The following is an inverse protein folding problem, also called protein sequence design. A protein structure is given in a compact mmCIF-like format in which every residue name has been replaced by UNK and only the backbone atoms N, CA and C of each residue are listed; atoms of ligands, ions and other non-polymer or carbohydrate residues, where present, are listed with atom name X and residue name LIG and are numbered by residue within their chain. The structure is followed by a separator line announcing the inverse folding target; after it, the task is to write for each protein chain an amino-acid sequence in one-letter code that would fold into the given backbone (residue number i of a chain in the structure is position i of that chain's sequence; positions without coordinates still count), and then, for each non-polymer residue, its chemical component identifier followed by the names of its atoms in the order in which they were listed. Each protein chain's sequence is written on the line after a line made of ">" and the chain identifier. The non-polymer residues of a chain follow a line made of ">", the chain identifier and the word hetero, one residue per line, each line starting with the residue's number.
data_IF_084548897738
#
_entry.id   IF_084548897738
#
_cell.length_a   1.000
_cell.length_b   1.000
_cell.length_c   1.000
_cell.angle_alpha   90.00
_cell.angle_beta   90.00
_cell.angle_gamma   90.00
#
_symmetry.space_group_name_H-M   'P 1'
#
loop_
_entity.id
_entity.type
_entity.pdbx_description
1 polymer ?
#
# COMPACT_ATOMS: atom_id res chain seq x y z
N UNK A 1 11.77 7.37 42.39
CA UNK A 1 13.22 6.75 42.15
C UNK A 1 13.37 6.58 40.90
N UNK A 2 12.54 5.92 39.92
CA UNK A 2 12.90 5.52 38.12
C UNK A 2 13.76 6.94 37.92
N UNK A 3 13.14 8.37 37.92
CA UNK A 3 13.90 9.26 36.91
C UNK A 3 15.51 9.30 36.92
N UNK A 4 15.57 9.45 38.45
CA UNK A 4 16.99 9.58 39.29
C UNK A 4 18.00 8.23 38.93
N UNK A 5 17.59 7.08 38.98
CA UNK A 5 18.19 5.98 38.20
C UNK A 5 18.23 5.76 37.00
N UNK A 6 17.32 6.20 35.67
CA UNK A 6 17.52 6.67 34.40
C UNK A 6 18.59 7.91 34.19
N UNK A 7 18.52 9.00 34.75
CA UNK A 7 19.44 9.76 34.40
C UNK A 7 21.22 9.32 34.57
N UNK A 8 20.69 8.54 36.08
CA UNK A 8 22.00 7.78 35.73
C UNK A 8 22.55 7.09 35.20
N UNK A 9 22.09 5.97 34.54
CA UNK A 9 22.22 5.59 33.03
C UNK A 9 22.68 6.10 31.76
N UNK A 10 22.12 7.14 31.46
CA UNK A 10 22.56 8.43 30.70
C UNK A 10 23.46 8.85 30.92
N UNK A 11 23.77 9.14 32.47
CA UNK A 11 25.58 10.06 32.41
C UNK A 11 26.00 8.77 32.59
N UNK A 12 25.95 7.55 33.17
CA UNK A 12 27.03 6.34 32.63
C UNK A 12 27.19 5.86 31.38
N UNK A 13 26.07 5.84 30.01
CA UNK A 13 26.37 5.50 28.57
C UNK A 13 27.08 6.87 28.04
N UNK A 14 26.92 8.41 28.16
CA UNK A 14 27.54 9.09 27.92
C UNK A 14 29.10 9.02 28.10
N UNK A 15 29.40 9.08 29.50
CA UNK A 15 30.43 8.81 30.16
C UNK A 15 31.39 7.43 29.15
N UNK A 16 30.76 6.57 28.63
CA UNK A 16 31.38 5.13 28.16
C UNK A 16 31.73 5.60 26.83
N UNK A 17 30.51 6.90 25.90
CA UNK A 17 30.56 7.35 24.61
C UNK A 17 32.19 8.20 24.70
N UNK A 18 32.00 8.95 25.97
CA UNK A 18 33.52 9.74 26.26
C UNK A 18 34.78 8.78 26.11
N UNK A 19 34.68 7.76 26.85
CA UNK A 19 35.84 6.68 26.66
C UNK A 19 36.08 6.24 25.47
N UNK A 20 35.16 5.73 25.03
CA UNK A 20 35.22 5.29 23.47
C UNK A 20 36.21 5.74 22.39
N UNK A 21 35.60 7.01 22.52
CA UNK A 21 35.73 8.31 22.02
C UNK A 21 36.96 8.77 21.83
N UNK A 22 37.34 9.03 23.08
CA UNK A 22 38.78 9.12 23.62
C UNK A 22 39.80 8.33 23.03
N UNK A 23 39.50 6.59 23.17
CA UNK A 23 40.51 5.86 22.96
C UNK A 23 40.72 5.87 20.98
N UNK A 24 39.16 6.46 20.32
CA UNK A 24 39.67 6.33 18.80
C UNK A 24 40.14 7.17 18.27
N UNK A 25 40.02 8.41 19.25
CA UNK A 25 41.00 9.62 18.98
C UNK A 25 40.43 10.85 17.86
N UNK A 26 38.95 10.25 17.13
CA UNK A 26 39.30 10.34 15.75
C UNK A 26 39.84 9.90 14.53
N UNK A 27 40.66 8.85 14.56
CA UNK A 27 41.57 8.59 13.80
C UNK A 27 41.09 7.00 12.96
N UNK A 28 40.58 7.47 11.80
CA UNK A 28 40.03 6.43 11.16
C UNK A 28 40.77 5.11 10.45
N UNK A 29 41.87 5.23 10.87
CA UNK A 29 42.06 3.85 10.86
C UNK A 29 42.81 3.06 12.59
N UNK A 30 41.70 3.55 13.03
CA UNK A 30 42.08 3.09 14.55
C UNK A 30 40.58 2.13 14.49
N UNK A 31 40.58 0.94 13.50
CA UNK A 31 39.60 -0.17 13.38
C UNK A 31 38.72 -0.67 14.44
N UNK A 32 39.67 -0.87 15.51
CA UNK A 32 39.64 -1.38 16.66
C UNK A 32 38.86 -1.01 17.69
N UNK A 33 38.64 0.55 17.57
CA UNK A 33 37.88 0.99 18.39
C UNK A 33 35.94 1.51 18.28
N UNK A 34 35.78 1.17 16.21
CA UNK A 34 35.03 1.59 15.33
C UNK A 34 33.63 0.88 16.65
N UNK A 35 33.80 -0.65 16.74
CA UNK A 35 32.85 -0.90 17.04
C UNK A 35 32.41 -0.84 18.50
N UNK A 36 33.61 -0.26 19.52
CA UNK A 36 33.23 0.47 20.68
C UNK A 36 32.37 1.88 20.87
N UNK A 37 32.67 2.04 19.99
CA UNK A 37 32.49 3.84 19.63
C UNK A 37 30.55 3.37 19.46
N UNK A 38 30.51 2.33 18.56
CA UNK A 38 28.88 2.24 17.80
C UNK A 38 27.86 1.93 18.89
N UNK A 39 28.61 1.07 19.65
CA UNK A 39 28.06 0.30 20.97
C UNK A 39 27.91 1.43 21.97
N UNK A 40 28.43 2.17 22.06
CA UNK A 40 28.50 3.27 23.59
C UNK A 40 27.38 4.29 22.66
N UNK A 41 27.24 4.60 21.22
CA UNK A 41 26.65 5.39 21.06
C UNK A 41 25.09 4.68 20.68
N UNK A 42 25.23 3.48 20.76
CA UNK A 42 23.54 2.53 20.96
C UNK A 42 22.77 2.68 22.42
N UNK A 43 23.93 2.41 23.29
CA UNK A 43 23.44 2.36 24.37
C UNK A 43 22.74 3.79 24.95
N UNK A 44 24.03 5.34 24.36
CA UNK A 44 23.40 5.96 24.62
C UNK A 44 22.15 6.69 24.25
N UNK A 45 21.62 6.19 23.13
CA UNK A 45 20.61 6.52 22.33
C UNK A 45 19.34 5.95 23.31
N UNK A 46 19.64 4.57 23.28
CA UNK A 46 18.35 3.96 24.13
C UNK A 46 18.34 4.50 25.74
N UNK A 47 19.26 4.93 25.78
CA UNK A 47 19.00 5.40 27.53
C UNK A 47 18.32 6.99 27.57
N UNK A 48 18.82 7.52 26.22
CA UNK A 48 17.82 9.01 25.96
C UNK A 48 16.31 8.60 25.31
N UNK A 49 16.11 7.08 24.63
CA UNK A 49 14.96 7.00 24.86
C UNK A 49 13.92 6.46 25.91
N UNK A 50 14.59 5.96 26.82
CA UNK A 50 14.12 5.36 28.00
C UNK A 50 13.45 6.80 29.10
N UNK A 51 14.57 7.53 28.64
CA UNK A 51 13.91 9.20 29.79
C UNK A 51 12.52 9.84 29.22
N UNK A 52 13.15 9.59 27.74
CA UNK A 52 12.39 10.45 27.03
C UNK A 52 10.83 9.82 27.11
N UNK A 53 10.52 8.34 26.84
CA UNK A 53 9.54 7.95 27.40
C UNK A 53 8.78 8.34 28.87
N UNK A 54 9.30 7.85 29.53
CA UNK A 54 8.97 8.31 31.42
C UNK A 54 8.74 9.55 31.84
N UNK A 55 9.37 10.80 30.46
CA UNK A 55 9.08 12.03 31.04
C UNK A 55 7.54 12.12 30.20
N UNK A 56 7.66 11.59 28.89
CA UNK A 56 6.41 11.78 28.56
C UNK A 56 5.23 11.31 28.70
N UNK A 57 5.33 10.11 29.41
CA UNK A 57 3.92 9.67 30.17
C UNK A 57 3.84 10.39 31.71
N UNK A 58 5.00 10.87 31.82
CA UNK A 58 4.25 12.07 33.47
C UNK A 58 3.79 12.99 32.87
N UNK A 59 4.44 13.72 31.94
CA UNK A 59 3.67 14.80 31.35
C UNK A 59 2.37 14.79 30.84
N UNK A 60 1.43 14.00 30.31
CA UNK A 60 0.62 12.70 29.64
C UNK A 60 -0.52 13.25 30.58
N UNK A 61 -0.28 12.29 31.82
CA UNK A 61 -0.85 12.31 33.16
C UNK A 61 -1.46 13.51 33.41
N UNK A 62 -0.41 14.57 33.59
CA UNK A 62 -0.82 15.90 33.63
C UNK A 62 -1.30 16.62 32.45
N UNK A 63 -1.88 16.02 31.50
CA UNK A 63 -2.71 16.96 30.57
C UNK A 63 -1.13 17.68 29.69
N UNK A 64 -0.11 17.69 29.80
CA UNK A 64 1.12 18.39 29.51
C UNK A 64 1.32 17.66 27.75
N UNK A 65 0.85 18.25 27.03
CA UNK A 65 0.95 17.85 25.58
C UNK A 65 2.26 18.66 24.53
N UNK A 66 2.40 19.49 25.08
CA UNK A 66 3.69 20.19 24.27
C UNK A 66 4.45 19.31 23.88
N UNK A 67 5.27 18.86 24.04
CA UNK A 67 6.32 17.51 23.49
C UNK A 67 5.76 17.03 22.53
N UNK A 68 4.03 16.40 22.68
CA UNK A 68 3.40 15.61 22.14
C UNK A 68 3.41 16.64 20.31
N UNK A 69 2.94 17.40 20.57
CA UNK A 69 2.65 18.53 19.38
C UNK A 69 4.35 18.80 18.63
N UNK A 70 4.71 19.05 19.86
CA UNK A 70 6.58 19.15 19.05
C UNK A 70 6.63 18.00 18.05
N UNK A 71 6.40 16.37 18.61
CA UNK A 71 6.61 15.63 17.96
C UNK A 71 6.26 15.10 16.61
N UNK A 72 4.66 15.48 16.60
CA UNK A 72 3.73 15.43 15.40
C UNK A 72 4.82 16.45 13.90
N UNK A 73 4.67 17.79 15.17
CA UNK A 73 5.12 18.92 14.19
C UNK A 73 6.45 18.53 13.52
N UNK A 74 7.85 17.74 14.44
CA UNK A 74 8.74 17.74 13.79
C UNK A 74 8.82 16.68 12.57
N UNK A 75 7.66 15.35 12.84
CA UNK A 75 7.26 14.91 11.72
C UNK A 75 6.82 14.60 10.67
N UNK A 76 6.17 16.17 10.74
CA UNK A 76 5.87 16.53 9.43
C UNK A 76 6.64 18.02 8.61
N UNK A 77 7.90 18.00 9.44
CA UNK A 77 9.11 18.89 8.52
C UNK A 77 9.70 17.64 7.95
N UNK A 78 10.25 16.68 8.10
CA UNK A 78 10.57 15.12 7.78
C UNK A 78 9.74 14.72 6.73
N UNK A 79 8.53 15.02 6.64
CA UNK A 79 7.56 14.66 5.47
C UNK A 79 7.98 15.18 4.09
N UNK A 80 8.63 16.65 4.69
CA UNK A 80 8.54 17.74 3.32
C UNK A 80 10.41 17.68 2.82
N UNK A 81 11.10 17.07 3.95
CA UNK A 81 12.70 17.16 3.84
C UNK A 81 13.31 16.30 2.27
N UNK A 82 13.29 16.78 0.92
CA UNK A 82 14.23 16.49 0.31
C UNK A 82 13.46 14.74 -0.50
N UNK A 83 14.47 14.28 -1.01
CA UNK A 83 14.53 13.05 -1.28
C UNK A 83 15.25 12.32 -0.24
N UNK A 84 14.09 11.24 0.63
CA UNK A 84 15.11 10.38 1.03
C UNK A 84 16.38 9.68 0.76
N UNK A 85 17.05 9.11 1.45
CA UNK A 85 18.05 8.33 1.23
C UNK A 85 17.61 7.11 0.56
N UNK A 86 18.26 6.30 -0.50
CA UNK A 86 17.99 5.26 -0.88
C UNK A 86 16.47 4.35 -0.91
N UNK A 87 15.35 3.74 -0.72
CA UNK A 87 14.03 3.27 -0.44
C UNK A 87 14.45 1.34 -0.45
N UNK A 88 14.89 1.20 0.80
CA UNK A 88 15.46 -0.48 0.96
C UNK A 88 14.02 -1.15 0.39
N UNK A 89 12.95 -0.96 0.21
CA UNK A 89 11.35 -1.51 -0.02
C UNK A 89 10.74 -1.10 -1.03
N UNK A 90 10.02 -1.59 -1.34
CA UNK A 90 8.69 -1.59 -2.13
C UNK A 90 7.67 -0.58 -2.06
N UNK A 91 7.55 0.42 -2.90
CA UNK A 91 5.68 0.84 -2.46
C UNK A 91 4.99 0.26 -1.92
N UNK A 92 4.59 -0.94 -2.50
CA UNK A 92 3.61 -1.78 -1.35
C UNK A 92 3.75 -1.83 -0.09
N UNK A 93 5.43 -2.07 0.06
CA UNK A 93 5.08 -2.36 1.47
C UNK A 93 5.19 -1.41 2.43
N UNK A 94 5.69 0.12 2.26
CA UNK A 94 5.05 0.88 3.18
C UNK A 94 3.66 1.43 2.97
N UNK A 95 3.71 1.07 1.73
CA UNK A 95 1.73 1.32 1.65
C UNK A 95 0.91 0.81 2.30
N UNK A 96 1.57 -0.92 2.94
CA UNK A 96 1.51 -2.07 4.01
C UNK A 96 0.99 -1.33 5.76
N UNK A 97 2.05 -1.04 5.96
CA UNK A 97 2.83 -0.47 7.16
C UNK A 97 1.97 1.22 7.28
N UNK A 98 1.76 1.77 5.98
CA UNK A 98 0.89 2.99 6.28
C UNK A 98 -0.36 2.36 6.84
N UNK A 99 -0.87 1.88 6.15
CA UNK A 99 -2.45 1.64 5.80
C UNK A 99 -2.39 0.62 7.94
N UNK A 100 -1.70 0.12 8.17
CA UNK A 100 -1.47 0.19 9.39
C UNK A 100 -1.97 0.38 10.75
N UNK A 101 -0.81 2.12 10.55
CA UNK A 101 -0.78 2.92 11.73
C UNK A 101 -1.89 3.92 10.92
N UNK A 102 -2.40 4.05 10.06
CA UNK A 102 -3.24 4.79 9.73
C UNK A 102 -4.89 4.64 10.33
N UNK A 103 -4.96 2.94 10.07
CA UNK A 103 -6.20 2.53 11.26
C UNK A 103 -5.99 2.47 12.28
N UNK A 104 -4.79 2.31 12.73
CA UNK A 104 -4.46 2.53 14.47
C UNK A 104 -4.65 4.05 14.80
N UNK A 105 -4.55 5.15 14.28
CA UNK A 105 -5.08 6.41 14.34
C UNK A 105 -5.76 6.59 14.39
N UNK A 106 -6.98 6.13 13.64
CA UNK A 106 -8.63 6.26 13.50
C UNK A 106 -9.38 5.14 14.61
N UNK A 107 -8.59 3.99 15.02
CA UNK A 107 -9.16 3.57 16.43
C UNK A 107 -8.96 4.19 17.51
N UNK A 108 -7.70 4.60 17.27
CA UNK A 108 -7.16 5.62 19.58
C UNK A 108 -8.15 6.59 19.06
N UNK A 109 -8.52 7.75 17.57
CA UNK A 109 -8.68 8.81 18.20
C UNK A 109 -10.99 8.51 17.94
N UNK A 110 -11.01 7.55 17.78
CA UNK A 110 -12.53 6.55 17.97
C UNK A 110 -12.48 6.61 19.61
N UNK A 111 -11.81 5.95 20.13
CA UNK A 111 -11.70 5.47 21.78
C UNK A 111 -11.55 6.98 22.06
N UNK A 112 -10.86 7.99 21.80
CA UNK A 112 -10.69 8.92 22.87
C UNK A 112 -11.98 10.03 22.44
N UNK A 113 -12.97 9.75 20.97
CA UNK A 113 -13.94 10.08 21.74
C UNK A 113 -15.50 10.20 22.62
N UNK A 114 -14.71 8.28 22.95
CA UNK A 114 -15.69 7.43 24.20
C UNK A 114 -14.92 8.36 25.44
N UNK A 115 -13.53 8.30 25.66
CA UNK A 115 -13.38 8.43 26.98
C UNK A 115 -13.13 9.75 27.45
N UNK A 116 -13.16 10.62 26.09
CA UNK A 116 -13.55 12.43 26.58
C UNK A 116 -15.14 12.78 27.31
N UNK A 117 -15.58 11.32 27.34
CA UNK A 117 -17.58 11.66 28.12
C UNK A 117 -17.11 10.89 29.07
N UNK A 118 -16.38 9.82 29.35
CA UNK A 118 -16.34 8.39 30.45
C UNK A 118 -15.33 8.73 31.33
N UNK A 119 -14.16 9.01 30.54
CA UNK A 119 -12.92 9.16 31.72
C UNK A 119 -11.85 9.57 30.94
N UNK A 120 -11.79 11.41 31.02
CA UNK A 120 -10.85 12.66 30.67
C UNK A 120 -9.39 12.02 31.00
N UNK A 121 -8.94 11.30 32.15
CA UNK A 121 -7.90 10.98 32.75
C UNK A 121 -7.46 10.15 31.47
N UNK A 122 -7.27 9.07 30.82
CA UNK A 122 -7.13 8.28 30.20
C UNK A 122 -6.58 9.09 29.04
N UNK A 123 -7.34 10.38 28.66
CA UNK A 123 -6.92 11.01 27.35
C UNK A 123 -5.49 10.98 26.80
N UNK A 124 -4.59 11.65 27.84
CA UNK A 124 -3.09 11.86 27.52
C UNK A 124 -2.28 10.68 27.27
N UNK A 125 -2.67 9.26 27.50
CA UNK A 125 -2.32 7.88 26.92
C UNK A 125 -2.73 7.73 25.74
N UNK A 126 -4.16 7.92 25.06
CA UNK A 126 -4.65 8.32 23.73
C UNK A 126 -3.70 8.98 22.66
N UNK A 127 -3.81 10.17 23.43
CA UNK A 127 -2.78 11.40 22.70
C UNK A 127 -1.32 11.17 22.32
N UNK A 128 -0.96 10.21 23.66
CA UNK A 128 0.55 9.99 23.22
C UNK A 128 0.36 8.80 22.17
N UNK A 129 -0.62 7.70 21.98
CA UNK A 129 -0.73 7.00 21.24
C UNK A 129 -0.44 7.34 19.59
N UNK A 130 -1.87 8.14 19.71
CA UNK A 130 -1.60 8.82 17.77
C UNK A 130 -0.65 9.88 17.62
N UNK A 131 0.41 10.34 18.80
CA UNK A 131 1.53 11.07 18.66
C UNK A 131 2.44 10.01 17.66
N UNK A 132 2.50 8.91 18.53
CA UNK A 132 3.60 7.64 18.05
C UNK A 132 2.91 7.33 16.76
N UNK A 133 1.91 6.84 16.35
CA UNK A 133 1.05 6.22 15.30
C UNK A 133 1.42 7.04 14.15
N UNK A 134 0.64 8.72 14.34
CA UNK A 134 1.27 9.62 13.35
C UNK A 134 2.95 9.71 12.80
N UNK A 135 3.52 9.72 13.85
CA UNK A 135 5.13 9.86 13.49
C UNK A 135 6.00 8.53 12.67
N UNK A 136 5.19 7.60 12.97
CA UNK A 136 5.02 6.28 12.53
C UNK A 136 4.81 6.28 10.49
N UNK A 137 3.60 7.37 10.48
CA UNK A 137 2.95 6.97 9.56
C UNK A 137 3.78 8.38 8.83
N UNK A 138 4.07 9.53 9.04
CA UNK A 138 4.90 10.23 8.35
C UNK A 138 6.00 9.66 8.10
N UNK A 139 6.80 9.09 8.82
CA UNK A 139 8.41 8.20 8.01
C UNK A 139 7.57 7.40 7.34
N UNK A 140 6.84 6.94 7.10
CA UNK A 140 6.10 5.56 6.14
C UNK A 140 5.98 6.67 5.17
N UNK A 141 5.10 7.67 5.37
CA UNK A 141 4.68 8.50 4.17
C UNK A 141 5.84 8.98 2.91
N UNK A 142 6.90 9.80 3.97
CA UNK A 142 7.51 9.81 3.10
C UNK A 142 8.66 8.57 1.99
N UNK A 143 8.86 7.66 2.17
CA UNK A 143 9.48 6.83 2.00
C UNK A 143 8.04 6.22 0.59
N UNK A 144 7.05 6.09 1.02
CA UNK A 144 6.16 5.85 -0.19
C UNK A 144 6.04 6.73 -1.28
N UNK A 145 5.95 8.32 -0.55
CA UNK A 145 6.06 9.25 -1.56
C UNK A 145 7.17 9.41 -2.18
N UNK A 146 8.40 9.26 -2.14
CA UNK A 146 9.21 8.87 -3.03
C UNK A 146 9.42 7.52 -3.92
N UNK A 147 8.59 6.16 -3.38
CA UNK A 147 8.73 5.09 -4.37
C UNK A 147 7.19 5.43 -5.32
N UNK A 148 6.60 6.44 -4.98
CA UNK A 148 5.33 6.53 -5.69
C UNK A 148 5.51 6.82 -7.21
N UNK A 149 4.54 5.93 -8.20
CA UNK A 149 5.05 6.60 -9.29
C UNK A 149 3.24 6.22 -9.97
N UNK A 150 2.76 7.56 -10.54
CA UNK A 150 3.68 8.43 -10.99
C UNK A 150 3.78 9.81 -9.77
N UNK A 151 4.30 10.88 -10.05
CA UNK A 151 4.69 12.02 -8.84
C UNK A 151 3.89 12.40 -8.23
N UNK A 152 3.01 12.60 -8.70
CA UNK A 152 1.37 12.92 -8.65
C UNK A 152 1.12 12.34 -7.53
N UNK A 153 0.87 11.04 -7.57
CA UNK A 153 0.46 10.39 -5.88
C UNK A 153 1.47 10.10 -4.98
N UNK A 154 2.87 10.32 -5.10
CA UNK A 154 3.16 11.03 -4.11
C UNK A 154 3.69 11.98 -3.53
N UNK A 155 3.08 12.96 -4.45
CA UNK A 155 2.90 14.37 -4.01
C UNK A 155 1.45 14.51 -3.32
N UNK A 156 0.55 13.51 -3.45
CA UNK A 156 -1.03 13.71 -2.75
C UNK A 156 -1.12 12.68 -1.42
N UNK A 157 0.21 11.89 -1.65
CA UNK A 157 0.11 11.06 -0.30
C UNK A 157 1.30 12.41 0.99
N UNK A 158 1.76 12.81 0.64
CA UNK A 158 2.50 13.88 1.77
C UNK A 158 1.39 15.23 1.90
N UNK A 159 1.00 15.54 1.13
CA UNK A 159 -0.36 16.69 1.63
C UNK A 159 -1.57 15.74 2.57
N UNK A 160 -1.53 14.44 2.31
CA UNK A 160 -2.61 14.13 2.78
C UNK A 160 -2.21 13.90 4.44
N UNK A 161 -1.07 13.13 4.45
CA UNK A 161 -0.35 12.70 5.66
C UNK A 161 -0.29 14.36 6.33
N UNK A 162 0.46 15.37 5.69
CA UNK A 162 0.56 16.92 6.25
C UNK A 162 -1.23 17.11 7.17
N UNK A 163 -1.87 17.05 6.18
CA UNK A 163 -3.57 17.51 6.64
C UNK A 163 -3.60 16.68 8.26
N UNK A 164 -3.58 15.53 7.94
CA UNK A 164 -3.93 14.00 9.34
C UNK A 164 -2.97 14.92 10.01
N UNK A 165 -1.78 15.23 10.41
CA UNK A 165 -0.68 15.62 10.95
C UNK A 165 -1.15 16.80 11.51
N UNK A 166 -1.96 17.82 11.09
CA UNK A 166 -2.71 19.61 11.52
C UNK A 166 -4.00 18.47 12.43
N UNK A 167 -4.50 18.11 11.73
CA UNK A 167 -5.50 17.42 12.90
C UNK A 167 -5.24 16.45 13.84
N UNK A 168 -4.43 15.84 13.64
CA UNK A 168 -3.35 15.55 15.29
C UNK A 168 -3.29 16.26 16.56
N UNK A 169 -2.51 17.26 15.27
CA UNK A 169 -2.34 18.48 16.71
C UNK A 169 -3.30 19.13 17.36
N UNK A 170 -4.36 19.26 16.99
CA UNK A 170 -5.22 20.01 17.87
C UNK A 170 -5.96 19.25 18.27
N UNK A 171 -6.62 17.77 17.98
CA UNK A 171 -6.95 16.42 18.30
C UNK A 171 -6.11 16.23 19.89
N UNK A 172 -5.12 16.45 20.17
CA UNK A 172 -3.86 16.21 21.16
C UNK A 172 -4.23 17.60 22.20
N UNK A 173 -3.66 18.85 21.48
CA UNK A 173 -4.22 19.66 22.36
C UNK A 173 -5.36 20.02 23.00
N UNK A 174 -6.85 19.64 22.38
CA UNK A 174 -8.26 19.46 22.85
C UNK A 174 -7.94 18.35 23.94
N UNK A 175 -7.48 17.20 23.73
CA UNK A 175 -7.46 16.08 24.53
C UNK A 175 -6.60 16.52 25.74
N UNK A 176 -5.57 16.98 26.26
CA UNK A 176 -4.73 17.85 27.08
C UNK A 176 -5.55 18.90 27.94
N UNK A 177 -6.02 19.49 27.33
CA UNK A 177 -7.49 20.58 27.34
C UNK A 177 -8.52 20.08 28.33
N UNK A 178 -8.86 19.39 27.98
CA UNK A 178 -9.80 18.39 28.59
C UNK A 178 -9.72 17.68 29.61
N UNK A 179 -8.06 16.98 29.84
CA UNK A 179 -7.87 16.29 31.06
C UNK A 179 -7.70 17.37 32.13
N UNK A 180 -6.97 18.58 32.10
CA UNK A 180 -7.04 19.79 32.78
C UNK A 180 -7.79 20.49 32.98
N UNK A 181 -9.21 19.89 32.13
CA UNK A 181 -10.45 20.67 32.77
C UNK A 181 -11.59 19.89 32.32
N UNK A 182 -11.67 18.25 32.97
CA UNK A 182 -12.86 17.16 32.95
C UNK A 182 -14.34 17.85 32.67
N UNK A 183 -14.54 18.47 33.32
CA UNK A 183 -16.06 19.52 33.43
C UNK A 183 -16.64 20.15 32.31
N UNK A 184 -15.32 20.52 31.09
CA UNK A 184 -15.46 21.80 30.46
C UNK A 184 -16.29 21.11 29.39
N UNK A 185 -17.74 21.58 29.16
CA UNK A 185 -18.49 20.85 28.29
C UNK A 185 -17.91 21.51 26.25
N UNK A 186 -17.23 22.44 26.57
CA UNK A 186 -16.62 23.27 24.85
C UNK A 186 -15.55 22.42 24.74
N UNK A 187 -14.56 22.18 25.69
CA UNK A 187 -12.96 21.16 25.32
C UNK A 187 -13.73 19.97 24.67
N UNK A 188 -14.92 19.47 25.56
CA UNK A 188 -15.53 17.95 25.32
C UNK A 188 -16.38 17.93 23.73
N UNK A 189 -16.66 19.00 23.63
CA UNK A 189 -17.67 19.33 21.99
C UNK A 189 -16.33 19.38 20.84
N UNK A 190 -15.10 20.50 21.11
CA UNK A 190 -14.24 20.57 20.17
C UNK A 190 -13.19 19.24 20.01
N UNK A 191 -12.99 18.36 21.16
CA UNK A 191 -12.13 17.30 21.44
C UNK A 191 -13.25 16.26 19.96
N UNK A 192 -14.53 16.20 20.52
CA UNK A 192 -15.18 15.03 19.42
C UNK A 192 -15.34 15.67 17.66
N UNK A 193 -15.32 16.63 17.45
CA UNK A 193 -15.51 17.66 15.87
C UNK A 193 -13.95 17.81 16.02
N UNK A 194 -13.16 17.42 16.52
CA UNK A 194 -11.31 16.93 16.23
C UNK A 194 -11.42 15.37 15.63
N UNK A 195 -11.54 14.92 16.61
CA UNK A 195 -11.72 13.37 16.40
C UNK A 195 -12.45 12.75 15.00
N UNK A 196 -13.47 13.73 14.82
CA UNK A 196 -14.01 13.33 13.50
C UNK A 196 -13.69 13.49 12.24
N UNK A 197 -13.05 15.02 12.52
CA UNK A 197 -12.01 15.36 11.36
C UNK A 197 -10.35 14.96 11.10
N UNK A 198 -10.31 14.04 12.37
CA UNK A 198 -9.02 12.75 12.13
C UNK A 198 -9.75 11.70 11.05
N UNK A 199 -10.67 11.21 11.74
CA UNK A 199 -11.16 10.17 11.25
C UNK A 199 -11.31 10.55 9.67
N UNK A 200 -11.78 11.45 8.96
CA UNK A 200 -12.21 11.96 7.81
C UNK A 200 -10.86 12.06 7.04
N UNK A 201 -9.80 12.62 7.64
CA UNK A 201 -8.70 12.85 6.73
C UNK A 201 -7.98 11.26 6.99
N UNK A 202 -7.53 10.34 8.02
CA UNK A 202 -7.79 8.96 7.32
C UNK A 202 -7.93 8.52 6.38
N UNK A 203 -9.10 8.07 6.29
CA UNK A 203 -10.09 8.08 4.70
C UNK A 203 -8.93 8.46 3.65
N UNK A 204 -8.69 9.83 3.62
CA UNK A 204 -8.17 10.30 2.36
C UNK A 204 -6.72 9.84 2.63
N UNK A 205 -6.03 9.49 3.26
CA UNK A 205 -4.65 9.25 3.20
C UNK A 205 -4.75 7.69 2.60
N UNK A 206 -5.64 6.96 3.57
CA UNK A 206 -5.96 5.85 2.33
C UNK A 206 -6.63 5.39 1.08
N UNK A 207 -7.24 6.66 0.75
CA UNK A 207 -7.79 6.71 -0.71
C UNK A 207 -6.61 7.09 -1.65
N UNK A 208 -5.68 7.92 -1.06
CA UNK A 208 -4.46 8.29 -1.67
C UNK A 208 -2.97 7.30 -2.04
N UNK A 209 -3.53 6.72 -0.97
CA UNK A 209 -2.72 5.28 -0.93
C UNK A 209 -3.01 4.29 -1.57
N UNK A 210 -4.64 4.14 -2.29
CA UNK A 210 -5.14 3.48 -3.06
C UNK A 210 -4.94 3.39 -4.23
N UNK A 211 -5.06 4.76 -4.48
CA UNK A 211 -4.65 5.40 -5.96
C UNK A 211 -3.49 5.38 -6.75
N UNK A 212 -2.14 4.84 -5.60
CA UNK A 212 -0.68 4.61 -6.04
C UNK A 212 -0.64 3.55 -6.70
N UNK A 213 -1.61 2.51 -6.09
CA UNK A 213 -1.39 0.90 -6.66
C UNK A 213 -2.77 0.56 -7.25
N UNK A 214 -3.59 1.20 -7.71
CA UNK A 214 -5.07 0.64 -8.39
C UNK A 214 -4.54 0.13 -9.55
N UNK A 215 -3.59 0.34 -10.59
CA UNK A 215 -3.44 -0.56 -11.64
C UNK A 215 -3.31 -1.82 -11.75
N UNK A 216 -1.96 -1.76 -10.77
CA UNK A 216 -1.31 -3.28 -10.20
C UNK A 216 -2.26 -3.98 -9.42
N UNK A 217 -3.31 -3.20 -9.04
CA UNK A 217 -4.42 -4.16 -8.39
C UNK A 217 -5.38 -5.10 -9.13
N UNK A 218 -5.81 -4.17 -9.80
CA UNK A 218 -6.58 -4.53 -10.93
C UNK A 218 -5.97 -5.61 -12.07
N UNK A 219 -4.60 -5.46 -12.02
CA UNK A 219 -3.87 -6.54 -12.97
C UNK A 219 -3.81 -7.75 -11.89
N UNK A 220 -3.45 -7.87 -10.91
CA UNK A 220 -3.37 -9.30 -9.77
C UNK A 220 -4.86 -9.70 -9.86
N UNK A 221 -6.03 -9.23 -9.27
CA UNK A 221 -7.74 -9.52 -10.01
C UNK A 221 -7.60 -9.92 -11.78
N UNK A 222 -7.37 -9.17 -12.47
CA UNK A 222 -7.15 -9.70 -13.73
C UNK A 222 -6.98 -11.19 -13.97
N UNK A 223 -5.27 -11.28 -13.41
CA UNK A 223 -4.61 -12.59 -13.78
C UNK A 223 -5.78 -14.07 -12.83
N UNK A 224 -5.84 -13.48 -11.65
CA UNK A 224 -7.09 -13.88 -11.07
C UNK A 224 -8.06 -14.71 -11.76
N UNK A 225 -8.85 -13.61 -12.30
CA UNK A 225 -10.03 -13.86 -13.46
C UNK A 225 -9.51 -14.69 -14.25
N UNK A 226 -8.96 -14.53 -15.08
CA UNK A 226 -8.48 -15.29 -16.59
C UNK A 226 -7.99 -16.53 -16.38
N UNK A 227 -7.50 -17.09 -14.67
CA UNK A 227 -6.72 -18.41 -14.37
C UNK A 227 -8.49 -18.96 -14.17
N UNK A 228 -9.47 -18.55 -13.48
CA UNK A 228 -10.47 -18.91 -13.81
C UNK A 228 -11.44 -19.16 -14.47
N UNK A 229 -10.70 -18.53 -16.15
CA UNK A 229 -11.34 -18.96 -17.25
C UNK A 229 -10.34 -19.95 -18.25
N UNK A 230 -9.11 -19.91 -17.91
CA UNK A 230 -8.73 -21.22 -18.00
C UNK A 230 -9.10 -23.10 -17.46
N UNK A 231 -9.04 -22.24 -16.04
CA UNK A 231 -9.86 -23.85 -15.62
C UNK A 231 -11.43 -24.24 -15.91
N UNK A 232 -12.16 -23.35 -16.34
CA UNK A 232 -13.50 -23.33 -17.20
C UNK A 232 -13.36 -23.99 -18.48
N UNK A 233 -12.56 -23.57 -19.48
CA UNK A 233 -11.64 -24.39 -20.85
C UNK A 233 -11.06 -25.20 -20.35
N UNK A 234 -10.54 -25.64 -19.41
CA UNK A 234 -9.82 -27.29 -19.06
C UNK A 234 -11.18 -28.27 -18.94
N UNK A 235 -11.87 -27.84 -18.47
CA UNK A 235 -13.44 -28.38 -18.05
C UNK A 235 -14.08 -28.64 -19.68
N UNK A 236 -14.10 -27.80 -20.25
CA UNK A 236 -14.89 -27.49 -21.41
C UNK A 236 -14.02 -28.53 -22.72
N UNK A 237 -12.99 -28.59 -22.41
CA UNK A 237 -11.53 -29.57 -23.08
C UNK A 237 -11.87 -30.66 -22.79
N UNK A 238 -12.80 -31.32 -21.69
CA UNK A 238 -12.78 -32.85 -21.09
C UNK A 238 -14.28 -32.73 -21.70
N UNK A 239 -14.77 -32.15 -21.77
CA UNK A 239 -16.44 -32.77 -22.61
C UNK A 239 -16.11 -32.41 -23.87
N UNK A 240 -15.68 -32.20 -24.83
CA UNK A 240 -15.36 -32.50 -25.76
C UNK A 240 -14.44 -33.57 -26.24
N UNK A 241 -13.70 -33.54 -25.50
CA UNK A 241 -12.68 -35.05 -25.60
C UNK A 241 -13.88 -36.28 -24.95
N UNK A 242 -14.49 -36.35 -24.13
CA UNK A 242 -15.32 -37.59 -24.07
C UNK A 242 -16.30 -37.46 -25.19
N UNK A 243 -16.57 -36.70 -25.81
CA UNK A 243 -17.77 -36.56 -26.99
C UNK A 243 -18.80 -35.99 -26.32
N UNK A 244 -18.95 -35.29 -24.96
CA UNK A 244 -20.30 -35.39 -24.39
C UNK A 244 -20.18 -33.72 -24.84
N UNK A 245 -19.82 -32.53 -25.30
CA UNK A 245 -20.31 -31.45 -25.85
C UNK A 245 -20.81 -31.34 -27.08
N UNK A 246 -22.09 -31.45 -26.79
CA UNK A 246 -23.56 -31.69 -27.41
C UNK A 246 -23.54 -30.08 -28.00
N UNK A 247 -24.36 -29.86 -29.32
CA UNK A 247 -25.17 -28.40 -29.61
C UNK A 247 -26.37 -28.27 -28.68
N UNK A 248 -26.09 -27.33 -27.67
CA UNK A 248 -27.56 -27.12 -27.22
C UNK A 248 -28.31 -25.90 -28.55
N UNK A 249 -28.18 -25.54 -29.58
CA UNK A 249 -29.41 -24.74 -30.72
C UNK A 249 -28.84 -25.81 -31.47
N UNK A 250 -30.08 -25.30 -33.10
CA UNK A 250 -29.63 -25.24 -33.99
C UNK A 250 -28.66 -24.56 -34.93
N UNK A 251 -27.78 -23.83 -33.90
CA UNK A 251 -26.49 -22.59 -34.76
C UNK A 251 -26.04 -23.31 -35.11
N UNK A 252 -25.09 -22.96 -36.33
CA UNK A 252 -23.72 -23.52 -36.94
C UNK A 252 -22.57 -22.38 -36.87
N UNK A 253 -21.25 -23.26 -36.58
CA UNK A 253 -19.83 -22.66 -36.36
C UNK A 253 -20.06 -21.04 -37.54
N UNK A 254 -21.09 -21.05 -38.73
CA UNK A 254 -20.61 -20.18 -39.59
C UNK A 254 -20.99 -19.19 -38.55
N UNK A 255 -22.14 -19.57 -38.10
CA UNK A 255 -23.15 -18.44 -36.84
C UNK A 255 -22.17 -17.65 -35.92
N UNK A 256 -21.00 -18.10 -35.72
CA UNK A 256 -20.51 -17.74 -34.16
C UNK A 256 -19.25 -17.15 -35.10
N UNK A 257 -18.59 -17.24 -36.10
CA UNK A 257 -17.32 -17.21 -36.68
C UNK A 257 -16.89 -15.51 -37.07
N UNK A 258 -17.94 -14.97 -36.86
CA UNK A 258 -17.79 -12.98 -37.44
C UNK A 258 -18.05 -12.61 -35.70
N UNK A 259 -18.21 -13.10 -34.72
CA UNK A 259 -18.12 -12.83 -33.38
C UNK A 259 -16.99 -13.11 -32.61
N UNK A 260 -16.11 -14.35 -33.24
CA UNK A 260 -15.05 -14.87 -32.65
C UNK A 260 -13.86 -13.87 -33.49
N UNK A 261 -14.49 -13.68 -34.59
CA UNK A 261 -13.12 -12.60 -35.40
C UNK A 261 -13.58 -10.78 -34.94
N UNK A 262 -14.42 -10.63 -34.00
CA UNK A 262 -14.41 -9.15 -34.14
C UNK A 262 -14.07 -9.03 -32.22
N UNK A 263 -14.67 -10.39 -31.40
CA UNK A 263 -13.89 -10.33 -29.98
C UNK A 263 -12.45 -10.00 -30.09
N UNK A 264 -11.80 -11.35 -31.04
CA UNK A 264 -10.09 -11.79 -31.22
C UNK A 264 -9.89 -9.57 -31.21
N UNK A 265 -10.50 -9.31 -32.22
CA UNK A 265 -9.91 -7.99 -32.90
C UNK A 265 -10.09 -6.77 -31.37
N UNK A 266 -10.51 -6.59 -30.96
CA UNK A 266 -10.97 -6.15 -29.87
C UNK A 266 -9.88 -6.68 -28.66
N UNK A 267 -9.30 -7.76 -28.62
CA UNK A 267 -8.51 -8.16 -27.59
C UNK A 267 -7.06 -7.65 -28.27
N UNK A 268 -6.85 -7.44 -29.37
CA UNK A 268 -5.34 -6.84 -29.41
C UNK A 268 -5.83 -5.56 -29.14
N UNK A 269 -6.57 -5.01 -29.37
CA UNK A 269 -6.75 -3.40 -28.88
C UNK A 269 -6.26 -3.31 -27.26
N UNK A 270 -7.04 -4.07 -26.78
CA UNK A 270 -7.14 -4.34 -25.05
C UNK A 270 -4.95 -4.36 -24.84
N UNK A 271 -4.38 -5.09 -25.92
CA UNK A 271 -3.28 -6.18 -25.94
C UNK A 271 -2.51 -4.34 -25.86
N UNK A 272 -2.54 -3.39 -26.41
CA UNK A 272 -2.00 -2.08 -26.37
C UNK A 272 -2.07 -1.22 -25.60
N UNK A 273 -3.42 -1.38 -24.78
CA UNK A 273 -3.73 -0.75 -23.74
C UNK A 273 -3.38 -1.28 -22.21
N UNK A 274 -2.86 -2.25 -22.51
CA UNK A 274 -1.84 -2.65 -21.31
C UNK A 274 -0.49 -2.69 -21.36
N UNK A 275 -0.09 -2.58 -22.68
CA UNK A 275 1.60 -2.14 -22.74
C UNK A 275 1.68 -0.62 -22.62
N UNK A 276 0.43 0.27 -23.17
CA UNK A 276 0.74 1.76 -23.08
C UNK A 276 0.49 2.04 -21.86
N UNK A 277 -0.86 1.17 -21.21
CA UNK A 277 -1.21 1.42 -19.47
C UNK A 277 0.28 1.31 -18.62
N UNK A 278 0.93 0.46 -18.80
CA UNK A 278 2.10 0.10 -17.96
C UNK A 278 2.96 1.05 -17.53
N UNK A 279 3.18 2.03 -18.75
CA UNK A 279 4.18 3.01 -18.84
C UNK A 279 3.14 4.48 -18.50
N UNK A 280 1.64 4.50 -18.39
CA UNK A 280 0.71 5.58 -18.09
C UNK A 280 0.52 5.83 -16.79
N UNK A 281 -0.74 5.78 -16.55
CA UNK A 281 -1.61 6.10 -15.09
C UNK A 281 -2.09 4.54 -14.63
N UNK A 282 -1.89 4.62 -13.55
CA UNK A 282 -2.62 3.40 -12.44
C UNK A 282 -4.27 3.42 -13.23
N UNK A 283 -4.77 4.42 -13.35
CA UNK A 283 -6.28 4.64 -13.48
C UNK A 283 -6.25 3.85 -15.18
N UNK A 284 -5.69 3.99 -16.24
CA UNK A 284 -5.75 3.63 -17.46
C UNK A 284 -5.13 2.36 -17.60
N UNK A 285 -4.48 2.00 -16.57
CA UNK A 285 -3.68 0.57 -16.70
C UNK A 285 -4.60 -0.24 -15.89
N UNK A 286 -5.30 0.00 -14.89
CA UNK A 286 -6.95 -0.46 -14.15
C UNK A 286 -7.87 -0.63 -15.30
N UNK A 287 -8.03 0.53 -16.04
CA UNK A 287 -9.27 0.51 -17.05
C UNK A 287 -8.60 -0.95 -18.31
N UNK A 288 -7.18 -0.48 -18.63
CA UNK A 288 -7.34 -1.48 -19.72
C UNK A 288 -7.32 -3.03 -19.20
N UNK A 289 -6.70 -3.39 -17.49
CA UNK A 289 -6.76 -4.67 -17.09
C UNK A 289 -8.54 -5.44 -17.32
N UNK A 290 -9.05 -4.45 -16.68
CA UNK A 290 -10.65 -4.68 -16.77
C UNK A 290 -11.80 -4.88 -17.57
N UNK A 291 -10.89 -4.56 -19.24
CA UNK A 291 -11.49 -4.30 -20.33
C UNK A 291 -10.94 -6.12 -21.26
N UNK A 292 -9.92 -5.90 -20.85
CA UNK A 292 -8.62 -6.81 -21.46
C UNK A 292 -9.47 -8.46 -20.40
N UNK A 293 -9.65 -8.44 -19.58
CA UNK A 293 -10.39 -9.30 -19.10
C UNK A 293 -11.92 -9.67 -19.23
N UNK A 294 -12.70 -8.23 -19.80
CA UNK A 294 -14.36 -8.32 -19.98
C UNK A 294 -14.08 -9.22 -21.54
N UNK A 295 -12.99 -8.91 -22.20
CA UNK A 295 -12.83 -9.39 -23.84
C UNK A 295 -12.74 -10.53 -24.04
N UNK A 296 -11.68 -11.21 -22.99
CA UNK A 296 -11.28 -12.39 -22.80
C UNK A 296 -12.45 -13.61 -22.82
N UNK A 297 -13.29 -13.15 -21.17
CA UNK A 297 -14.01 -13.93 -21.15
C UNK A 297 -15.47 -14.18 -22.42
N UNK A 298 -15.81 -12.66 -23.19
CA UNK A 298 -16.55 -13.02 -24.11
C UNK A 298 -16.05 -13.68 -25.31
N UNK A 299 -14.73 -13.62 -25.55
CA UNK A 299 -14.29 -14.17 -26.39
C UNK A 299 -14.11 -15.68 -26.00
N UNK A 300 -14.20 -16.21 -24.71
CA UNK A 300 -14.44 -17.63 -24.63
C UNK A 300 -15.37 -18.42 -24.51
N UNK A 301 -16.79 -17.36 -23.90
CA UNK A 301 -17.72 -17.72 -24.44
C UNK A 301 -18.42 -17.88 -26.10
N UNK A 302 -18.11 -17.07 -26.85
CA UNK A 302 -18.42 -17.20 -28.47
C UNK A 302 -17.75 -18.59 -28.65
N UNK A 303 -16.36 -18.87 -28.20
CA UNK A 303 -15.41 -19.87 -29.00
C UNK A 303 -16.44 -21.13 -28.35
N UNK A 304 -16.72 -21.42 -27.25
CA UNK A 304 -17.40 -22.00 -26.49
C UNK A 304 -18.60 -22.76 -27.13
N UNK A 305 -19.31 -21.82 -27.41
CA UNK A 305 -20.99 -21.56 -28.46
C UNK A 305 -20.23 -22.09 -29.88
N UNK A 306 -19.28 -21.74 -30.33
CA UNK A 306 -18.43 -22.31 -31.85
C UNK A 306 -18.28 -23.53 -31.71
N UNK A 307 -17.96 -24.25 -30.54
CA UNK A 307 -17.55 -25.57 -30.60
C UNK A 307 -18.35 -26.48 -30.46
N UNK A 308 -19.23 -26.33 -29.37
CA UNK A 308 -20.74 -26.33 -29.17
C UNK A 308 -21.74 -26.67 -31.04
N UNK A 309 -21.59 -26.22 -31.48
CA UNK A 309 -22.14 -25.87 -32.68
C UNK A 309 -21.98 -26.54 -33.53
N UNK A 310 -20.54 -26.65 -33.65
CA UNK A 310 -19.89 -28.03 -34.05
C UNK A 310 -20.89 -29.69 -34.35
N UNK A 311 -21.17 -30.14 -33.55
CA UNK A 311 -21.84 -31.47 -32.77
C UNK A 311 -20.60 -32.06 -31.91
N UNK A 312 -21.18 -33.18 -31.45
CA UNK A 312 -20.49 -34.33 -30.91
C UNK A 312 -19.51 -35.40 -32.07
N UNK A 313 -20.18 -35.67 -33.31
CA UNK A 313 -19.19 -36.05 -33.91
C UNK A 313 -18.23 -36.06 -34.36
N UNK A 314 -17.54 -34.45 -34.05
CA UNK A 314 -16.22 -34.44 -34.54
C UNK A 314 -15.66 -33.34 -33.45
N UNK A 315 -15.31 -34.59 -32.32
CA UNK A 315 -14.68 -33.78 -30.92
C UNK A 315 -12.99 -33.25 -31.32
N UNK A 316 -12.42 -33.87 -32.38
CA UNK A 316 -11.21 -33.55 -32.53
C UNK A 316 -10.97 -31.80 -32.68
N UNK A 317 -12.13 -31.39 -34.13
CA UNK A 317 -12.27 -30.09 -34.13
C UNK A 317 -12.83 -29.33 -33.13
N UNK A 318 -13.48 -29.57 -32.20
CA UNK A 318 -13.82 -28.83 -30.66
C UNK A 318 -12.89 -28.56 -30.26
N UNK A 319 -12.00 -29.40 -29.72
CA UNK A 319 -10.58 -29.96 -28.55
C UNK A 319 -9.52 -28.48 -29.47
N UNK A 320 -9.39 -28.57 -30.59
CA UNK A 320 -8.50 -27.98 -31.41
C UNK A 320 -8.75 -26.18 -31.07
N UNK A 321 -10.37 -26.29 -31.35
CA UNK A 321 -10.67 -24.84 -31.22
C UNK A 321 -10.79 -24.11 -29.83
N UNK A 322 -11.27 -25.21 -28.55
CA UNK A 322 -11.01 -24.69 -27.48
C UNK A 322 -9.90 -24.26 -26.72
N UNK A 323 -8.93 -24.99 -27.43
CA UNK A 323 -7.54 -25.24 -26.95
C UNK A 323 -6.96 -23.87 -27.59
N UNK A 324 -7.26 -23.29 -29.07
CA UNK A 324 -6.82 -22.27 -29.25
C UNK A 324 -6.98 -21.08 -28.28
N UNK A 325 -8.20 -20.94 -28.03
CA UNK A 325 -8.70 -19.98 -27.09
C UNK A 325 -8.02 -20.26 -25.82
N UNK A 326 -7.71 -20.90 -25.02
CA UNK A 326 -7.50 -21.66 -24.10
C UNK A 326 -5.51 -20.67 -23.80
N UNK A 327 -4.73 -21.62 -25.02
CA UNK A 327 -3.38 -20.72 -25.50
C UNK A 327 -3.25 -19.04 -25.48
N UNK A 328 -4.74 -18.44 -26.01
CA UNK A 328 -4.84 -17.28 -25.88
C UNK A 328 -5.25 -16.40 -24.40
N UNK A 329 -5.61 -17.23 -23.68
CA UNK A 329 -6.13 -17.03 -22.56
C UNK A 329 -4.74 -16.90 -21.55
N UNK A 330 -3.67 -18.03 -21.83
CA UNK A 330 -2.47 -18.25 -20.94
C UNK A 330 -1.58 -16.84 -21.49
N UNK A 331 -1.49 -16.83 -22.65
CA UNK A 331 -0.56 -15.86 -23.55
C UNK A 331 -1.09 -14.04 -22.69
N UNK A 332 -2.61 -13.93 -22.83
CA UNK A 332 -3.17 -12.60 -21.47
C UNK A 332 -2.79 -12.83 -20.50
N UNK A 333 -2.89 -13.80 -19.81
CA UNK A 333 -2.41 -13.96 -18.18
C UNK A 333 -0.87 -13.63 -18.39
N UNK A 334 0.05 -14.18 -18.77
CA UNK A 334 1.44 -13.90 -19.11
C UNK A 334 1.66 -12.32 -19.47
N UNK A 335 0.65 -11.45 -20.10
CA UNK A 335 1.07 -10.30 -20.44
C UNK A 335 0.67 -9.48 -19.84
N UNK A 336 -0.70 -9.78 -18.57
CA UNK A 336 -1.13 -9.39 -17.67
C UNK A 336 -0.16 -9.55 -16.20
N UNK A 337 0.82 -10.56 -16.08
CA UNK A 337 1.87 -10.64 -15.02
C UNK A 337 3.04 -9.37 -15.74
N UNK A 338 3.37 -9.51 -16.96
CA UNK A 338 4.14 -9.15 -17.29
C UNK A 338 3.66 -7.18 -17.29
N UNK A 339 3.13 -6.94 -17.55
CA UNK A 339 1.75 -5.61 -17.13
C UNK A 339 2.53 -5.18 -15.79
N UNK A 340 1.83 -5.89 -14.58
CA UNK A 340 2.40 -5.96 -13.58
C UNK A 340 3.77 -5.57 -12.79
N UNK A 341 4.67 -6.04 -13.63
CA UNK A 341 6.03 -5.63 -13.39
C UNK A 341 6.89 -4.72 -13.87
N UNK A 342 5.71 -4.07 -15.05
CA UNK A 342 6.55 -3.46 -15.81
C UNK A 342 5.51 -1.97 -15.26
N UNK A 343 4.57 -1.76 -14.44
CA UNK A 343 3.55 -0.47 -14.29
C UNK A 343 4.70 0.25 -14.05
N UNK A 344 4.49 1.40 -13.86
CA UNK A 344 5.61 2.14 -13.25
C UNK A 344 6.94 3.24 -13.73
N UNK A 345 7.71 1.68 -14.30
CA UNK A 345 9.06 1.66 -14.34
C UNK A 345 9.52 2.33 -15.86
N UNK A 346 10.70 2.66 -15.96
CA UNK A 346 11.40 3.29 -17.03
C UNK A 346 11.54 2.46 -18.38
N UNK A 347 11.11 3.20 -19.44
CA UNK A 347 11.28 2.25 -20.42
C UNK A 347 11.95 1.40 -21.02
N UNK A 348 13.41 1.49 -20.65
CA UNK A 348 14.34 0.92 -20.32
C UNK A 348 14.30 -0.45 -19.77
N UNK A 349 13.89 -0.29 -18.78
CA UNK A 349 13.58 -1.53 -17.63
C UNK A 349 13.41 -2.45 -18.11
N UNK A 350 14.41 -3.88 -17.80
CA UNK A 350 14.11 -5.30 -18.45
C UNK A 350 12.64 -5.59 -18.64
N UNK A 351 11.84 -5.40 -17.42
CA UNK A 351 10.51 -5.83 -17.08
C UNK A 351 9.53 -5.06 -18.53
N UNK A 352 9.70 -3.92 -19.06
CA UNK A 352 9.27 -3.38 -20.39
C UNK A 352 9.67 -3.94 -21.46
N UNK A 353 11.02 -4.66 -21.50
CA UNK A 353 11.14 -5.61 -22.85
C UNK A 353 10.41 -7.11 -22.86
N UNK A 354 10.33 -7.27 -21.68
CA UNK A 354 9.34 -8.97 -20.99
C UNK A 354 7.73 -8.71 -21.87
N UNK A 355 7.83 -7.16 -21.34
CA UNK A 355 6.36 -6.71 -21.51
C UNK A 355 6.21 -6.33 -23.15
N UNK A 356 6.55 -6.50 -23.41
CA UNK A 356 6.84 -6.21 -25.52
C UNK A 356 6.89 -7.47 -25.49
N UNK A 357 7.73 -8.30 -24.98
CA UNK A 357 7.86 -9.65 -25.50
C UNK A 357 6.43 -10.95 -25.32
N UNK A 358 5.94 -10.12 -24.02
CA UNK A 358 4.67 -11.54 -24.20
C UNK A 358 3.27 -10.63 -24.92
N UNK A 359 3.50 -9.33 -25.41
CA UNK A 359 2.13 -9.09 -26.33
C UNK A 359 2.43 -8.96 -27.40
N UNK A 360 3.90 -9.68 -28.04
CA UNK A 360 4.08 -10.14 -29.27
C UNK A 360 3.72 -11.43 -29.83
N UNK A 361 3.77 -12.42 -28.43
CA UNK A 361 3.27 -13.36 -28.32
C UNK A 361 1.46 -13.69 -28.52
N UNK A 362 0.76 -12.81 -27.99
CA UNK A 362 -0.06 -12.68 -27.75
C UNK A 362 -0.95 -12.19 -29.19
#
# INVERSE_FOLDING_TARGET
>A
MNILDQTKTLSESALQMLYAAKEGGGNPKAAHTHYAISEAAQLMKEAVDDIMVTLNEAASEGGMVGGMVEAIAEAMGRLDEGTPPEPEGSFVDYQTTMVKYSKAIAITTQEMMTKSVTCPEELGGLASQVTVDYSQLAHQGHLAAATAEPKEVGFQIKTRVQELGHGCIYLVQKAGALQMSPTDSFSKRELIECARAVTEKVAMVLSALQAGNKGTQACITAASAVSGIIADLDTTIMFASAGTLNPENEETFADHRESILKTAKALVEDTKLLVSGAASSQDRLAQAAQSSVKTITMLTDVVKIGATSMGSDDPETQVVLINAVRDVAKALAELISATKCASGKPADDPSMYQLKSAAKVL
#
